data_IF_696623290585
#
_entry.id   IF_696623290585
#
_cell.length_a   1.000
_cell.length_b   1.000
_cell.length_c   1.000
_cell.angle_alpha   90.00
_cell.angle_beta   90.00
_cell.angle_gamma   90.00
#
_symmetry.space_group_name_H-M   'P 1'
#
loop_
_entity.id
_entity.type
_entity.pdbx_description
1 polymer ?
#
# COMPACT_ATOMS: atom_id res chain seq x y z
N UNK A 1 -8.81 -1.29 -17.97
CA UNK A 1 -7.34 -2.90 -17.56
C UNK A 1 -6.51 -1.79 -17.11
N UNK A 2 -5.94 -2.69 -16.16
CA UNK A 2 -5.67 -2.26 -14.84
C UNK A 2 -3.84 -1.55 -15.55
N UNK A 3 -3.35 -0.19 -14.86
CA UNK A 3 -2.28 0.18 -15.14
C UNK A 3 -1.02 -0.60 -14.87
N UNK A 4 -1.10 -1.09 -13.63
CA UNK A 4 -0.34 -1.84 -13.00
C UNK A 4 0.05 -2.94 -14.02
N UNK A 5 -0.96 -3.70 -14.27
CA UNK A 5 -0.49 -4.52 -15.34
C UNK A 5 -0.03 -4.31 -16.33
N UNK A 6 -0.38 -3.44 -17.53
CA UNK A 6 0.44 -2.96 -18.17
C UNK A 6 1.88 -2.23 -17.80
N UNK A 7 1.88 -1.49 -16.85
CA UNK A 7 3.29 -1.26 -16.27
C UNK A 7 4.44 -2.43 -16.21
N UNK A 8 3.74 -3.76 -15.61
CA UNK A 8 4.78 -4.90 -15.19
C UNK A 8 5.06 -5.15 -16.44
N UNK A 9 4.35 -5.44 -17.95
CA UNK A 9 4.54 -5.75 -18.82
C UNK A 9 5.42 -5.52 -19.84
N UNK A 10 5.74 -4.07 -20.04
CA UNK A 10 6.75 -3.64 -20.50
C UNK A 10 7.92 -3.66 -20.07
N UNK A 11 8.78 -3.79 -21.36
CA UNK A 11 9.99 -4.21 -21.05
C UNK A 11 10.75 -2.54 -21.24
N UNK A 12 11.32 -2.24 -19.99
CA UNK A 12 11.87 -0.91 -19.75
C UNK A 12 13.11 -0.50 -20.64
N UNK A 13 13.41 0.65 -21.01
CA UNK A 13 14.67 1.66 -21.20
C UNK A 13 15.63 0.56 -20.15
N UNK A 14 16.99 0.56 -20.81
CA UNK A 14 18.10 0.11 -20.12
C UNK A 14 18.31 0.77 -18.68
N UNK A 15 18.35 2.01 -18.22
CA UNK A 15 18.35 3.22 -17.35
C UNK A 15 17.34 2.64 -16.59
N UNK A 16 16.38 2.57 -16.82
CA UNK A 16 14.59 2.71 -15.90
C UNK A 16 14.93 1.30 -15.39
N UNK A 17 15.50 0.28 -15.94
CA UNK A 17 15.44 -1.27 -15.32
C UNK A 17 15.35 -1.54 -14.23
N UNK A 18 16.06 -0.79 -13.30
CA UNK A 18 16.22 -1.18 -11.48
C UNK A 18 15.37 -0.03 -11.05
N UNK A 19 14.52 0.48 -11.72
CA UNK A 19 13.64 1.27 -10.89
C UNK A 19 12.34 0.59 -11.56
N UNK A 20 11.86 -0.19 -12.49
CA UNK A 20 11.01 -1.56 -12.96
C UNK A 20 10.66 -2.54 -11.71
N UNK A 21 12.31 -2.60 -11.70
CA UNK A 21 12.64 -4.18 -10.52
C UNK A 21 12.15 -3.57 -9.15
N UNK A 22 12.22 -2.33 -8.80
CA UNK A 22 11.90 -2.10 -7.82
C UNK A 22 10.08 -2.07 -7.22
N UNK A 23 9.60 -1.61 -8.63
CA UNK A 23 8.05 -1.37 -8.95
C UNK A 23 7.64 -2.79 -8.12
N UNK A 24 7.87 -3.82 -9.36
CA UNK A 24 7.65 -5.12 -9.07
C UNK A 24 7.19 -5.65 -7.81
N UNK A 25 8.73 -5.92 -7.36
CA UNK A 25 9.20 -6.09 -5.83
C UNK A 25 7.73 -5.23 -4.77
N UNK A 26 7.34 -3.85 -5.05
CA UNK A 26 6.56 -2.97 -4.14
C UNK A 26 5.40 -3.95 -4.44
N UNK A 27 4.89 -4.26 -5.65
CA UNK A 27 3.18 -4.40 -6.25
C UNK A 27 3.32 -5.99 -5.38
N UNK A 28 4.49 -6.67 -5.82
CA UNK A 28 3.77 -8.20 -5.11
C UNK A 28 3.80 -7.98 -3.35
N UNK A 29 4.66 -7.12 -2.71
CA UNK A 29 4.95 -6.51 -1.42
C UNK A 29 3.44 -6.34 -0.75
N UNK A 30 2.86 -5.40 -2.00
CA UNK A 30 1.47 -5.21 -1.46
C UNK A 30 0.15 -5.52 -0.85
N UNK A 31 0.57 -7.09 -1.74
CA UNK A 31 -1.16 -8.21 -1.11
C UNK A 31 -0.69 -8.57 -0.04
N UNK A 32 0.37 -8.48 0.29
CA UNK A 32 0.88 -9.43 1.73
C UNK A 32 0.38 -8.23 2.82
N UNK A 33 0.47 -6.76 2.57
CA UNK A 33 0.04 -6.00 3.51
C UNK A 33 -1.59 -6.14 4.22
N UNK A 34 -1.65 -5.94 5.40
CA UNK A 34 -2.84 -6.47 6.26
C UNK A 34 -3.70 -5.01 6.52
N UNK A 35 -3.15 -3.85 6.28
CA UNK A 35 -3.19 -3.05 6.61
C UNK A 35 -3.06 -1.17 5.65
N UNK A 36 -3.85 -0.89 5.60
CA UNK A 36 -4.30 0.66 4.28
C UNK A 36 -3.71 0.14 2.76
N UNK A 37 -4.54 -1.29 2.49
CA UNK A 37 -3.75 -2.06 1.61
C UNK A 37 -4.63 -0.94 0.02
N UNK A 38 -5.82 -0.88 0.14
CA UNK A 38 -5.77 0.09 -1.13
C UNK A 38 -5.37 1.42 -0.90
N UNK A 39 -5.12 2.44 -0.19
CA UNK A 39 -4.14 3.59 -0.17
C UNK A 39 -2.57 2.56 -0.41
N UNK A 40 -1.84 1.97 -0.40
CA UNK A 40 -0.87 1.50 -1.08
C UNK A 40 -1.27 1.08 -2.61
N UNK A 41 -2.06 0.47 -3.02
CA UNK A 41 -2.50 -0.10 -4.10
C UNK A 41 -2.83 1.19 -4.99
N UNK A 42 -3.25 2.52 -4.35
CA UNK A 42 -3.08 3.46 -5.06
C UNK A 42 -1.58 4.78 -5.27
N UNK A 43 -0.94 4.06 -3.85
CA UNK A 43 0.18 4.47 -4.35
C UNK A 43 1.14 3.78 -5.43
N UNK A 44 0.79 2.37 -5.80
CA UNK A 44 1.62 1.48 -6.72
C UNK A 44 0.87 2.13 -8.03
N UNK A 45 -0.23 2.71 -8.23
CA UNK A 45 -0.65 2.87 -8.98
C UNK A 45 0.08 4.37 -10.16
N UNK A 46 0.18 5.18 -9.18
CA UNK A 46 0.84 6.66 -8.97
C UNK A 46 2.22 6.22 -9.57
N UNK A 47 2.82 5.37 -8.89
CA UNK A 47 4.69 4.53 -9.25
C UNK A 47 4.28 4.16 -10.84
N UNK A 48 2.89 3.08 -10.91
CA UNK A 48 2.92 2.80 -12.24
C UNK A 48 2.70 3.44 -13.57
N UNK A 49 1.74 4.64 -13.35
CA UNK A 49 1.59 5.52 -13.99
C UNK A 49 3.00 6.23 -14.49
N UNK A 50 3.97 7.15 -13.76
CA UNK A 50 4.92 7.85 -13.55
C UNK A 50 5.95 7.03 -14.37
N UNK A 51 6.10 5.54 -14.26
CA UNK A 51 7.19 4.50 -14.68
C UNK A 51 6.80 4.85 -16.17
N UNK A 52 5.63 4.05 -16.45
CA UNK A 52 4.85 3.77 -17.85
C UNK A 52 5.50 5.24 -18.66
N UNK A 53 4.78 6.50 -18.04
CA UNK A 53 5.45 7.61 -19.31
C UNK A 53 6.80 8.47 -19.01
N UNK A 54 7.18 7.77 -18.07
CA UNK A 54 8.64 8.21 -18.60
C UNK A 54 9.51 7.08 -19.21
N UNK A 55 9.32 5.83 -19.40
CA UNK A 55 9.76 4.84 -20.14
C UNK A 55 8.99 4.94 -21.94
N UNK A 56 8.05 5.53 -21.80
CA UNK A 56 7.25 6.36 -23.36
C UNK A 56 8.24 7.06 -23.79
N UNK A 57 8.59 8.31 -22.98
CA UNK A 57 9.05 9.38 -23.13
C UNK A 57 10.44 8.98 -23.67
N UNK A 58 11.38 8.34 -22.92
CA UNK A 58 12.38 7.75 -22.90
C UNK A 58 12.46 7.03 -24.46
N UNK A 59 11.90 6.72 -24.71
CA UNK A 59 11.64 5.65 -26.01
C UNK A 59 11.61 6.55 -27.19
N UNK A 60 10.97 7.61 -26.72
CA UNK A 60 10.42 8.75 -27.72
C UNK A 60 11.83 9.55 -28.05
N UNK A 61 12.85 9.43 -27.66
CA UNK A 61 14.01 10.56 -27.28
C UNK A 61 13.74 11.87 -26.96
N UNK A 62 12.33 12.02 -25.98
CA UNK A 62 11.96 13.54 -25.79
C UNK A 62 12.67 13.68 -24.18
N UNK A 63 12.82 12.80 -23.63
CA UNK A 63 13.91 12.69 -22.73
C UNK A 63 15.54 11.78 -22.86
N UNK A 64 16.15 13.17 -22.53
CA UNK A 64 17.66 12.81 -22.84
C UNK A 64 18.55 12.56 -21.26
N UNK A 65 18.62 11.06 -21.06
CA UNK A 65 18.85 10.92 -19.34
C UNK A 65 19.78 11.62 -18.81
N UNK A 66 21.08 11.96 -19.89
CA UNK A 66 21.96 13.43 -19.36
C UNK A 66 21.21 14.44 -18.68
N UNK A 67 20.67 15.12 -18.91
CA UNK A 67 19.52 15.79 -18.29
C UNK A 67 18.60 15.72 -17.23
N UNK A 68 18.49 14.19 -17.29
CA UNK A 68 17.50 14.22 -16.49
C UNK A 68 17.83 13.02 -15.33
N UNK A 69 19.65 13.32 -15.17
CA UNK A 69 20.17 11.99 -14.27
C UNK A 69 20.08 12.54 -12.90
N UNK A 70 20.23 13.44 -12.45
CA UNK A 70 19.55 13.91 -11.03
C UNK A 70 18.25 13.42 -10.28
N UNK A 71 17.14 14.35 -11.10
CA UNK A 71 15.48 13.22 -10.82
C UNK A 71 15.63 11.72 -11.19
N UNK A 72 16.17 11.42 -11.83
CA UNK A 72 16.22 9.62 -11.93
C UNK A 72 16.72 9.42 -10.44
N UNK A 73 17.76 9.92 -9.76
CA UNK A 73 18.41 9.14 -8.79
C UNK A 73 17.75 9.52 -7.92
N UNK A 74 16.91 10.71 -8.04
CA UNK A 74 16.12 11.15 -6.64
C UNK A 74 14.70 9.99 -6.70
N UNK A 75 14.40 9.54 -7.95
CA UNK A 75 13.25 8.65 -8.13
C UNK A 75 13.06 7.17 -7.72
N UNK A 76 14.83 7.20 -7.81
CA UNK A 76 15.55 5.71 -7.51
C UNK A 76 15.55 5.23 -6.00
N UNK A 77 15.40 6.30 -5.15
CA UNK A 77 15.63 7.16 -3.73
C UNK A 77 14.61 6.73 -3.45
N UNK A 78 13.12 7.29 -3.95
CA UNK A 78 11.99 7.19 -3.36
C UNK A 78 11.42 6.14 -3.80
N UNK A 79 11.56 5.27 -4.60
CA UNK A 79 11.27 3.84 -5.11
C UNK A 79 11.97 2.90 -4.04
N UNK A 80 13.07 3.05 -3.54
CA UNK A 80 13.56 2.52 -2.10
C UNK A 80 13.13 2.40 -1.05
N UNK A 81 12.65 3.98 -0.71
CA UNK A 81 12.00 4.37 0.32
C UNK A 81 10.60 3.87 0.94
N UNK A 82 10.22 3.89 -0.49
CA UNK A 82 8.53 3.00 -0.40
C UNK A 82 8.61 1.97 -0.48
N UNK A 83 9.67 1.73 -1.04
CA UNK A 83 9.91 -0.26 -0.79
C UNK A 83 10.54 -0.89 0.47
N UNK A 84 10.85 -0.27 1.18
CA UNK A 84 11.54 -0.45 2.30
C UNK A 84 10.06 0.08 3.60
N UNK A 85 9.55 0.81 2.91
CA UNK A 85 8.21 1.50 3.73
C UNK A 85 7.38 -0.07 3.66
N UNK A 86 6.69 -0.34 2.48
CA UNK A 86 5.87 -1.22 1.85
C UNK A 86 6.15 -2.76 2.86
N UNK A 87 7.57 -3.15 2.62
CA UNK A 87 8.34 -4.28 3.21
C UNK A 87 7.98 -4.53 4.98
N UNK A 88 8.32 -2.96 5.57
CA UNK A 88 8.49 -2.60 7.03
C UNK A 88 6.73 -3.00 7.86
N UNK A 89 5.77 -2.38 6.51
CA UNK A 89 4.30 -2.57 6.84
C UNK A 89 3.60 -3.95 6.61
N UNK A 90 4.07 -4.53 5.70
CA UNK A 90 3.73 -6.32 5.42
C UNK A 90 3.98 -6.95 6.70
N UNK A 91 5.80 -6.91 6.87
CA UNK A 91 5.94 -7.62 8.52
C UNK A 91 5.38 -6.91 9.72
N UNK A 92 4.15 -6.08 10.05
CA UNK A 92 3.94 -5.47 11.18
C UNK A 92 2.76 -6.39 11.68
N UNK A 93 2.36 -6.96 12.94
CA UNK A 93 1.77 -7.33 13.59
C UNK A 93 0.17 -6.10 13.62
N UNK A 94 -1.04 -6.95 14.12
CA UNK A 94 -1.72 -5.85 13.54
C UNK A 94 -2.26 -4.86 14.78
N UNK A 95 -2.51 -5.04 15.86
CA UNK A 95 -1.88 -4.28 16.98
C UNK A 95 -0.90 -2.98 16.83
N UNK A 96 0.06 -3.18 16.26
CA UNK A 96 0.72 -1.85 15.86
C UNK A 96 0.46 -1.30 14.34
N UNK A 97 -0.22 -1.99 13.93
CA UNK A 97 -0.68 -1.30 12.52
C UNK A 97 -2.29 -0.54 13.28
N UNK A 98 -2.81 -0.55 14.35
CA UNK A 98 -3.61 0.14 14.55
C UNK A 98 -3.31 1.75 15.35
N UNK A 99 -2.23 1.08 16.11
CA UNK A 99 -1.46 2.33 16.82
C UNK A 99 -0.87 3.32 16.21
N UNK A 100 -0.51 2.97 15.06
CA UNK A 100 0.58 4.00 14.07
C UNK A 100 -0.28 4.19 12.93
N UNK A 101 -1.42 3.80 12.97
CA UNK A 101 -1.93 4.17 11.59
C UNK A 101 -2.34 5.75 10.94
N UNK A 102 -2.21 6.78 11.93
CA UNK A 102 -2.50 7.97 11.44
C UNK A 102 -0.77 8.05 10.95
N UNK A 103 0.25 8.08 11.25
CA UNK A 103 1.55 8.03 10.82
C UNK A 103 2.35 7.01 9.83
N UNK A 104 1.35 6.29 9.58
CA UNK A 104 1.18 5.19 8.01
C UNK A 104 0.14 6.47 7.09
N UNK A 105 -0.95 6.83 7.51
CA UNK A 105 -1.42 7.57 5.90
C UNK A 105 -0.49 9.20 6.24
N UNK A 106 0.22 9.40 7.08
CA UNK A 106 0.83 10.53 6.72
C UNK A 106 1.82 10.63 5.84
N UNK A 107 2.45 9.60 5.65
CA UNK A 107 3.73 9.31 5.51
C UNK A 107 3.37 8.48 4.09
N UNK A 108 2.34 7.95 3.33
CA UNK A 108 1.35 7.38 2.34
C UNK A 108 1.27 8.72 1.22
N UNK A 109 0.56 10.07 2.00
CA UNK A 109 0.12 11.11 1.79
C UNK A 109 1.77 11.91 1.04
N UNK A 110 2.69 11.92 2.42
CA UNK A 110 4.00 12.73 1.98
C UNK A 110 4.82 11.87 0.53
N UNK A 111 4.45 10.07 0.28
CA UNK A 111 4.76 9.63 -0.63
C UNK A 111 3.85 10.33 -1.91
N UNK A 112 2.52 9.80 -1.95
CA UNK A 112 2.02 10.89 -3.07
C UNK A 112 2.72 11.94 -3.74
N UNK A 113 2.94 13.31 -2.58
CA UNK A 113 3.29 14.17 -2.58
C UNK A 113 4.90 14.34 -3.54
N UNK A 114 5.73 13.55 -2.93
CA UNK A 114 7.32 13.14 -3.42
C UNK A 114 6.80 12.54 -4.86
N UNK A 115 6.39 11.86 -4.82
CA UNK A 115 5.39 11.38 -7.00
C UNK A 115 5.36 12.36 -7.60
N UNK A 116 4.27 13.51 -6.72
CA UNK A 116 4.10 14.52 -7.42
C UNK A 116 5.29 15.68 -8.25
N UNK A 117 6.08 15.81 -6.78
CA UNK A 117 7.44 16.69 -7.18
C UNK A 117 8.08 15.85 -8.47
N UNK A 118 8.16 14.41 -8.47
CA UNK A 118 8.79 13.76 -9.63
C UNK A 118 8.61 13.97 -10.68
N UNK A 119 7.48 13.86 -11.09
CA UNK A 119 6.44 14.42 -12.60
C UNK A 119 7.07 15.66 -12.81
N UNK A 120 6.77 16.80 -12.02
CA UNK A 120 6.78 17.77 -12.26
C UNK A 120 8.80 18.30 -12.87
N UNK A 121 9.46 17.17 -11.78
CA UNK A 121 10.85 17.92 -12.31
C UNK A 121 11.09 17.00 -13.98
N UNK A 122 10.57 16.53 -14.22
CA UNK A 122 10.52 15.48 -15.62
C UNK A 122 9.91 16.19 -16.51
N UNK A 123 9.03 17.21 -16.29
CA UNK A 123 8.32 18.03 -17.23
C UNK A 123 7.29 17.47 -18.00
N UNK A 124 6.47 16.69 -17.31
CA UNK A 124 5.66 15.57 -17.69
C UNK A 124 4.09 15.93 -17.78
N UNK A 125 3.66 16.78 -17.83
CA UNK A 125 2.39 17.40 -17.97
C UNK A 125 1.49 16.55 -17.96
N UNK A 126 1.11 15.51 -19.05
CA UNK A 126 0.42 14.60 -19.45
C UNK A 126 0.16 13.73 -17.91
N UNK A 127 0.58 13.77 -16.75
CA UNK A 127 0.46 13.06 -15.77
C UNK A 127 -0.26 13.43 -14.59
N UNK A 128 -0.44 15.05 -14.74
CA UNK A 128 -0.84 15.49 -13.63
C UNK A 128 -2.38 15.49 -13.39
N UNK A 129 -2.98 14.58 -13.39
CA UNK A 129 -4.33 14.83 -12.89
C UNK A 129 -4.14 14.76 -11.05
N UNK A 130 -3.32 15.55 -10.75
CA UNK A 130 -3.22 15.82 -8.97
C UNK A 130 -4.94 15.80 -8.40
N UNK A 131 -5.67 16.25 -8.86
CA UNK A 131 -6.90 16.13 -8.32
C UNK A 131 -7.62 14.64 -8.09
N UNK A 132 -7.87 13.73 -9.15
CA UNK A 132 -8.41 12.99 -9.43
C UNK A 132 -7.29 11.65 -8.40
N UNK A 133 -6.04 12.04 -8.52
CA UNK A 133 -5.36 10.95 -7.80
C UNK A 133 -5.66 11.56 -5.84
N UNK A 134 -5.91 12.99 -5.47
CA UNK A 134 -6.44 13.28 -4.42
C UNK A 134 -7.72 12.22 -3.70
N UNK A 135 -8.66 12.71 -4.39
CA UNK A 135 -9.62 11.89 -4.87
C UNK A 135 -9.75 10.18 -4.54
N UNK A 136 -8.57 9.74 -5.67
CA UNK A 136 -8.61 8.15 -5.05
C UNK A 136 -7.74 7.56 -3.96
N UNK A 137 -7.13 8.78 -3.84
CA UNK A 137 -6.60 8.51 -1.82
C UNK A 137 -7.50 8.53 -0.31
N UNK A 138 -8.10 9.41 -1.29
CA UNK A 138 -9.25 9.78 -0.05
C UNK A 138 -10.24 8.55 -0.04
N UNK A 139 -10.87 8.38 -1.36
CA UNK A 139 -11.50 6.73 -1.29
C UNK A 139 -10.95 5.64 -0.55
N UNK A 140 -9.67 5.14 -1.22
CA UNK A 140 -8.93 4.47 -0.56
C UNK A 140 -8.99 3.94 1.14
N UNK A 141 -8.30 5.73 1.50
CA UNK A 141 -8.76 5.78 3.05
C UNK A 141 -9.99 5.32 3.85
N UNK A 142 -10.66 6.08 3.08
CA UNK A 142 -12.41 5.38 3.49
C UNK A 142 -12.47 3.78 3.59
N UNK A 143 -12.21 3.11 2.46
CA UNK A 143 -12.27 2.01 2.73
C UNK A 143 -11.21 1.17 3.03
N UNK A 144 -9.72 1.48 3.52
CA UNK A 144 -8.90 0.82 4.61
C UNK A 144 -9.59 0.83 5.74
N UNK A 145 -10.70 2.22 6.06
CA UNK A 145 -10.99 2.30 7.59
C UNK A 145 -12.04 1.56 8.02
N UNK A 146 -13.04 1.15 6.52
CA UNK A 146 -14.16 0.40 6.78
C UNK A 146 -13.35 -1.09 6.67
N UNK A 147 -12.75 -1.41 6.70
CA UNK A 147 -11.86 -3.10 6.37
C UNK A 147 -11.68 -2.96 7.88
N UNK A 148 -10.74 -1.69 8.75
CA UNK A 148 -10.03 -2.22 9.98
C UNK A 148 -11.46 -2.09 10.68
N UNK A 149 -12.37 -1.30 10.36
CA UNK A 149 -13.68 -1.29 11.29
C UNK A 149 -14.28 -2.84 11.60
N UNK A 150 -14.22 -3.26 10.50
CA UNK A 150 -15.09 -4.73 10.01
C UNK A 150 -14.10 -5.65 10.82
N UNK A 151 -12.82 -5.81 11.02
CA UNK A 151 -12.06 -6.71 11.55
C UNK A 151 -11.91 -6.57 13.24
N UNK A 152 -12.17 -5.24 13.23
CA UNK A 152 -12.65 -5.18 15.02
C UNK A 152 -13.83 -5.76 15.58
N UNK A 153 -14.61 -5.19 14.56
CA UNK A 153 -16.01 -5.93 14.89
C UNK A 153 -16.32 -7.74 15.08
N UNK A 154 -14.91 -8.33 14.22
CA UNK A 154 -15.28 -9.63 13.88
C UNK A 154 -14.20 -10.21 15.08
N UNK A 155 -13.23 -9.48 15.91
CA UNK A 155 -12.78 -9.86 17.23
C UNK A 155 -13.39 -9.54 18.48
N UNK A 156 -13.82 -9.12 18.45
CA UNK A 156 -15.24 -8.46 19.44
C UNK A 156 -16.45 -9.80 19.64
N UNK A 157 -16.62 -10.17 18.29
CA UNK A 157 -17.29 -10.93 18.33
C UNK A 157 -16.78 -12.12 19.12
N UNK A 158 -15.17 -12.86 18.57
CA UNK A 158 -14.79 -13.88 18.95
C UNK A 158 -14.53 -14.07 20.55
N UNK A 159 -14.91 -12.66 20.79
CA UNK A 159 -14.02 -12.25 21.90
C UNK A 159 -15.28 -13.40 23.09
N UNK A 160 -16.67 -12.19 22.26
CA UNK A 160 -18.14 -12.52 23.25
C UNK A 160 -17.97 -14.22 23.17
N UNK A 161 -18.01 -14.97 21.94
CA UNK A 161 -17.92 -16.21 21.98
C UNK A 161 -17.28 -16.91 22.66
N UNK A 162 -16.18 -16.48 23.06
CA UNK A 162 -14.77 -16.79 23.52
C UNK A 162 -15.21 -17.27 24.97
N UNK A 163 -15.73 -15.91 25.46
CA UNK A 163 -16.62 -15.90 26.82
C UNK A 163 -17.76 -16.66 27.31
N UNK A 164 -18.62 -16.67 25.99
CA UNK A 164 -19.70 -17.82 26.32
C UNK A 164 -19.38 -18.87 26.53
N UNK A 165 -18.57 -19.55 25.71
CA UNK A 165 -17.63 -20.96 25.75
C UNK A 165 -17.45 -21.27 26.76
N UNK A 166 -16.48 -20.29 27.40
CA UNK A 166 -16.02 -20.34 28.82
C UNK A 166 -16.91 -20.49 30.09
N UNK A 167 -17.84 -19.74 30.03
CA UNK A 167 -18.95 -19.47 31.00
C UNK A 167 -19.82 -21.18 30.99
N UNK A 168 -19.84 -21.41 29.56
CA UNK A 168 -20.75 -22.68 29.65
C UNK A 168 -19.97 -23.95 30.31
N UNK A 169 -18.90 -23.69 29.88
CA UNK A 169 -17.15 -24.73 30.70
C UNK A 169 -17.89 -24.94 32.03
N UNK A 170 -17.46 -23.35 32.71
CA UNK A 170 -17.23 -23.41 33.81
C UNK A 170 -18.63 -23.71 34.75
N UNK A 171 -20.13 -23.23 34.01
CA UNK A 171 -21.09 -24.09 34.77
C UNK A 171 -22.12 -25.15 34.28
N UNK A 172 -21.38 -25.79 33.32
CA UNK A 172 -21.42 -26.93 32.80
C UNK A 172 -21.04 -28.50 33.36
N UNK A 173 -19.92 -28.23 34.48
CA UNK A 173 -19.20 -28.78 35.16
C UNK A 173 -19.72 -29.06 36.36
N UNK A 174 -20.46 -28.24 37.15
CA UNK A 174 -21.54 -28.25 38.23
C UNK A 174 -22.65 -29.22 38.75
N UNK A 175 -22.70 -29.75 37.62
CA UNK A 175 -24.14 -30.87 37.26
C UNK A 175 -23.96 -32.21 37.49
N UNK A 176 -22.73 -32.50 38.55
CA UNK A 176 -22.77 -33.80 39.21
C UNK A 176 -23.80 -33.69 40.70
N UNK A 177 -24.90 -34.81 40.16
CA UNK A 177 -25.76 -35.14 41.06
C UNK A 177 -25.15 -35.84 42.63
N UNK A 178 -25.53 -35.79 43.61
CA UNK A 178 -25.08 -36.27 44.84
C UNK A 178 -25.91 -37.91 44.55
N UNK A 179 -25.00 -38.63 44.06
CA UNK A 179 -25.69 -39.77 44.56
C UNK A 179 -26.42 -40.68 46.18
N UNK A 180 -27.68 -39.80 46.01
CA UNK A 180 -28.01 -40.77 47.61
C UNK A 180 -28.29 -41.62 47.75
N UNK A 181 -27.78 -42.48 49.04
CA UNK A 181 -28.27 -43.22 49.71
C UNK A 181 -27.95 -45.02 49.50
#
# INVERSE_FOLDING_TARGET
>A
MDIIQHCLSLVPVPYLAPAFSIFKFIWSTVDQVQASKQQLEVLAQSLAQLLKALNGEYRAGRLLQARTSTSLADLSRLLKEISAFVQREASRGFLKLLFTKDQRIAQIEAYHRRITTSIESFQISALLDIHAWQKKNVNARTADQRALNERLLHLETNQQRLMEALTKQYYGNDGITPATA
#
